data_IF_879674464735
#
_entry.id   IF_879674464735
#
_cell.length_a   1.000
_cell.length_b   1.000
_cell.length_c   1.000
_cell.angle_alpha   90.00
_cell.angle_beta   90.00
_cell.angle_gamma   90.00
#
_symmetry.space_group_name_H-M   'P 1'
#
loop_
_entity.id
_entity.type
_entity.pdbx_description
1 polymer ?
#
# COMPACT_ATOMS: atom_id res chain seq x y z
N UNK A 1 6.39 15.07 4.94
CA UNK A 1 6.72 14.13 4.65
C UNK A 1 7.99 13.95 3.49
N UNK A 2 7.97 15.04 2.74
CA UNK A 2 9.41 14.67 1.81
C UNK A 2 10.58 15.39 3.00
N UNK A 3 11.68 14.17 2.42
CA UNK A 3 13.13 15.29 3.17
C UNK A 3 13.22 16.31 2.81
N UNK A 4 13.88 17.71 3.45
CA UNK A 4 13.92 18.76 2.92
C UNK A 4 15.23 19.17 2.44
N UNK A 5 15.66 18.21 1.88
CA UNK A 5 16.35 18.14 0.22
C UNK A 5 16.17 17.68 -0.77
N UNK A 6 15.12 16.86 -0.72
CA UNK A 6 14.42 16.24 -2.26
C UNK A 6 13.62 17.63 -2.29
N UNK A 7 12.62 18.09 -1.16
CA UNK A 7 11.81 19.47 -0.92
C UNK A 7 12.53 20.37 -1.65
N UNK A 8 13.85 20.95 -1.83
CA UNK A 8 14.41 21.77 -2.14
C UNK A 8 14.95 21.76 -3.59
N UNK A 9 15.21 20.44 -4.24
CA UNK A 9 15.21 20.21 -5.70
C UNK A 9 13.60 20.26 -6.56
N UNK A 10 12.76 19.47 -5.90
CA UNK A 10 11.69 19.17 -6.84
C UNK A 10 10.81 20.80 -6.25
N UNK A 11 10.87 21.45 -5.23
CA UNK A 11 9.47 22.15 -4.73
C UNK A 11 9.34 23.23 -6.64
N UNK A 12 10.31 23.29 -7.47
CA UNK A 12 10.40 24.34 -8.94
C UNK A 12 9.19 23.97 -9.81
N UNK A 13 9.07 21.81 -9.51
CA UNK A 13 9.14 21.21 -10.72
C UNK A 13 7.31 20.22 -10.29
N UNK A 14 7.31 20.70 -9.08
CA UNK A 14 5.72 20.00 -8.32
C UNK A 14 4.82 20.50 -7.97
N UNK A 15 3.60 20.27 -8.77
CA UNK A 15 2.44 21.05 -7.92
C UNK A 15 1.91 20.73 -6.34
N UNK A 16 1.47 21.67 -5.81
CA UNK A 16 0.86 21.28 -4.29
C UNK A 16 0.08 19.78 -4.54
N UNK A 17 -0.89 19.92 -5.42
CA UNK A 17 -2.24 18.73 -5.51
C UNK A 17 -1.21 17.67 -5.75
N UNK A 18 -0.04 17.24 -6.73
CA UNK A 18 0.93 16.50 -7.06
C UNK A 18 1.73 15.71 -5.75
N UNK A 19 2.04 16.92 -4.99
CA UNK A 19 2.53 16.71 -3.93
C UNK A 19 1.91 16.32 -2.83
N UNK A 20 0.99 16.66 -2.51
CA UNK A 20 -0.34 15.66 -1.49
C UNK A 20 -0.80 14.53 -2.30
N UNK A 21 -1.24 14.31 -3.36
CA UNK A 21 -1.15 13.51 -3.67
C UNK A 21 0.44 11.76 -2.89
N UNK A 22 1.13 12.13 -3.84
CA UNK A 22 2.50 11.23 -3.21
C UNK A 22 2.55 10.91 -1.63
N UNK A 23 2.01 12.04 -1.15
CA UNK A 23 2.55 12.32 0.62
C UNK A 23 1.45 10.94 0.89
N UNK A 24 -0.31 10.97 0.03
CA UNK A 24 -0.95 10.53 0.99
C UNK A 24 -0.46 8.95 0.26
N UNK A 25 -0.05 8.36 -0.60
CA UNK A 25 0.20 7.05 -1.00
C UNK A 25 1.58 6.61 -1.05
N UNK A 26 1.96 7.21 -0.01
CA UNK A 26 4.24 7.38 0.90
C UNK A 26 3.77 6.35 1.63
N UNK A 27 2.71 5.90 2.82
CA UNK A 27 2.42 5.22 3.76
C UNK A 27 2.94 6.08 5.35
N UNK A 28 3.31 7.22 4.92
CA UNK A 28 3.39 7.96 5.98
C UNK A 28 5.15 7.76 6.28
N UNK A 29 5.99 7.74 5.17
CA UNK A 29 7.69 7.40 5.70
C UNK A 29 8.11 8.26 4.24
N UNK A 30 9.14 9.36 5.20
CA UNK A 30 9.74 9.97 4.03
C UNK A 30 10.22 9.02 3.30
N UNK A 31 11.07 7.83 2.89
CA UNK A 31 11.52 7.18 2.86
C UNK A 31 11.44 6.74 0.98
N UNK A 32 9.61 5.84 1.68
CA UNK A 32 8.53 5.79 0.41
C UNK A 32 8.17 7.48 0.01
N UNK A 33 7.98 7.82 0.32
CA UNK A 33 7.69 9.59 -0.15
C UNK A 33 8.58 10.07 -1.41
N UNK A 34 10.00 9.70 -0.98
CA UNK A 34 11.32 10.19 -1.68
C UNK A 34 11.47 9.12 -2.89
N UNK A 35 10.96 7.63 -2.51
CA UNK A 35 11.36 7.10 -3.77
C UNK A 35 9.91 7.25 -4.93
N UNK A 36 9.05 7.46 -4.83
CA UNK A 36 7.60 7.35 -5.22
C UNK A 36 7.85 8.86 -6.04
N UNK A 37 8.40 10.00 -5.50
CA UNK A 37 8.61 11.48 -6.01
C UNK A 37 9.74 10.61 -7.07
N UNK A 38 10.87 10.72 -7.05
CA UNK A 38 11.85 10.22 -8.07
C UNK A 38 10.76 9.52 -9.08
N UNK A 39 10.65 8.57 -9.11
CA UNK A 39 9.72 7.27 -9.79
C UNK A 39 8.67 8.53 -11.00
N UNK A 40 8.00 9.09 -10.36
CA UNK A 40 6.96 10.16 -10.51
C UNK A 40 7.94 11.02 -11.58
N UNK A 41 9.08 11.76 -10.80
CA UNK A 41 9.57 12.73 -12.18
C UNK A 41 10.43 12.34 -13.37
N UNK A 42 10.69 10.98 -13.32
CA UNK A 42 11.12 9.94 -14.17
C UNK A 42 10.26 9.96 -15.43
N UNK A 43 8.72 9.39 -14.79
CA UNK A 43 7.62 9.48 -15.67
C UNK A 43 7.17 11.09 -16.54
N UNK A 44 7.56 12.34 -15.49
CA UNK A 44 7.36 12.87 -16.25
C UNK A 44 8.32 13.65 -17.32
N UNK A 45 9.43 13.56 -17.06
CA UNK A 45 10.23 13.62 -18.07
C UNK A 45 10.31 12.45 -18.93
N UNK A 46 9.84 11.76 -19.07
CA UNK A 46 9.74 10.76 -20.56
C UNK A 46 8.37 11.38 -21.13
N UNK A 47 6.84 11.55 -20.58
CA UNK A 47 5.97 11.54 -21.04
C UNK A 47 5.62 13.06 -21.02
N UNK A 48 5.93 13.86 -20.51
CA UNK A 48 5.97 15.42 -20.35
C UNK A 48 6.74 16.33 -20.48
N UNK A 49 6.78 17.38 -19.86
CA UNK A 49 7.66 18.73 -20.25
C UNK A 49 8.29 18.39 -18.40
N UNK A 50 8.61 18.06 -17.98
CA UNK A 50 9.54 17.80 -17.15
C UNK A 50 8.47 18.06 -15.70
N UNK A 51 7.87 18.28 -15.73
CA UNK A 51 6.67 19.16 -14.99
C UNK A 51 5.46 18.60 -14.29
N UNK A 52 5.99 18.05 -12.76
CA UNK A 52 5.36 16.94 -12.16
C UNK A 52 3.70 17.77 -11.60
N UNK A 53 2.51 17.37 -12.46
CA UNK A 53 1.40 17.72 -12.37
C UNK A 53 0.85 16.82 -11.79
N UNK A 54 -0.89 16.81 -11.36
CA UNK A 54 -2.04 15.49 -11.23
C UNK A 54 -1.72 14.49 -11.33
N UNK A 55 -2.00 14.89 -12.78
CA UNK A 55 -2.13 13.60 -14.04
C UNK A 55 -1.01 12.87 -14.43
N UNK A 56 -0.13 13.64 -14.20
CA UNK A 56 1.27 12.71 -14.78
C UNK A 56 1.67 11.77 -13.16
N UNK A 57 1.33 12.32 -12.01
CA UNK A 57 1.30 11.85 -10.78
C UNK A 57 0.89 10.52 -10.52
N UNK A 58 -1.05 10.85 -10.88
CA UNK A 58 -2.21 9.94 -10.90
C UNK A 58 -1.36 8.59 -11.99
N UNK A 59 -1.20 9.13 -13.41
CA UNK A 59 -0.53 7.72 -14.32
C UNK A 59 0.54 7.04 -13.97
N UNK A 60 1.14 7.97 -13.27
CA UNK A 60 2.80 7.02 -12.59
C UNK A 60 2.71 6.14 -11.49
N UNK A 61 1.61 6.59 -11.00
CA UNK A 61 1.35 5.98 -9.62
C UNK A 61 0.40 4.52 -9.71
N UNK A 62 -0.50 4.81 -10.81
CA UNK A 62 -1.14 3.56 -11.26
C UNK A 62 -0.39 2.64 -11.99
N UNK A 63 0.69 3.19 -12.82
CA UNK A 63 1.70 1.87 -13.44
C UNK A 63 2.47 1.39 -12.47
N UNK A 64 2.85 1.97 -11.13
CA UNK A 64 3.32 1.17 -10.42
C UNK A 64 2.54 0.49 -9.16
N UNK A 65 1.03 0.38 -9.94
CA UNK A 65 0.61 -0.57 -8.86
C UNK A 65 -0.06 -0.01 -7.17
N UNK A 66 0.65 1.16 -7.31
CA UNK A 66 -0.21 1.71 -5.86
C UNK A 66 -1.44 2.61 -5.77
N UNK A 67 -2.35 2.19 -4.97
CA UNK A 67 -3.55 2.36 -4.68
C UNK A 67 -3.84 3.47 -4.31
N UNK A 68 -5.11 4.07 -4.09
CA UNK A 68 -5.55 5.46 -3.26
C UNK A 68 -4.70 5.65 -1.75
N UNK A 69 -4.96 4.12 -1.48
CA UNK A 69 -4.69 3.87 0.00
C UNK A 69 -3.28 3.69 0.35
N UNK A 70 -2.36 3.79 -0.53
CA UNK A 70 -0.77 3.28 -0.24
C UNK A 70 -0.26 2.25 -0.37
N UNK A 71 -1.79 1.51 -1.12
CA UNK A 71 -1.33 -0.56 -1.14
C UNK A 71 -0.40 -0.70 -2.46
N UNK A 72 0.48 -1.32 -2.17
CA UNK A 72 0.64 -2.05 -3.59
C UNK A 72 0.24 -3.25 -3.67
N UNK A 73 1.07 -3.86 -4.79
CA UNK A 73 0.24 -4.94 -5.55
C UNK A 73 0.88 -6.45 -4.64
N UNK A 74 2.14 -6.59 -3.44
CA UNK A 74 2.33 -7.45 -2.40
C UNK A 74 1.12 -7.13 -1.22
N UNK A 75 0.71 -5.84 -1.01
CA UNK A 75 0.09 -5.49 -0.20
C UNK A 75 -1.78 -6.14 -0.23
N UNK A 76 -2.02 -5.90 -1.57
CA UNK A 76 -3.35 -6.96 -2.20
C UNK A 76 -2.88 -8.12 -2.15
N UNK A 77 -1.81 -8.66 -2.53
CA UNK A 77 -1.78 -10.40 -2.81
C UNK A 77 -1.62 -10.69 -1.55
N UNK A 78 -1.35 -9.82 0.01
CA UNK A 78 -1.38 -10.46 1.02
C UNK A 78 -2.55 -11.09 1.71
N UNK A 79 -3.95 -9.68 1.24
CA UNK A 79 -5.12 -9.53 1.74
C UNK A 79 -5.65 -10.17 0.67
N UNK A 80 -5.36 -10.47 -0.04
CA UNK A 80 -6.60 -11.45 -1.45
C UNK A 80 -5.72 -12.58 -1.08
N UNK A 81 -5.02 -13.35 -0.93
CA UNK A 81 -4.68 -14.48 -0.17
C UNK A 81 -5.22 -14.75 1.08
N UNK A 82 -5.03 -14.37 2.33
CA UNK A 82 -5.96 -14.47 3.40
C UNK A 82 -7.26 -14.85 3.03
N UNK A 83 -7.92 -13.58 2.26
CA UNK A 83 -9.31 -13.49 2.18
C UNK A 83 -10.18 -14.98 1.06
N UNK A 84 -9.31 -15.06 0.35
CA UNK A 84 -9.62 -16.44 -0.83
C UNK A 84 -9.00 -17.35 -0.49
N UNK A 85 -7.65 -17.51 0.13
CA UNK A 85 -7.42 -19.44 0.42
C UNK A 85 -7.27 -19.01 2.08
N UNK A 86 -7.26 -18.72 3.22
CA UNK A 86 -7.83 -18.87 4.32
C UNK A 86 -8.79 -18.37 4.69
N UNK A 87 -9.70 -18.38 3.82
CA UNK A 87 -11.08 -17.33 4.39
C UNK A 87 -10.79 -16.46 5.36
N UNK A 88 -10.10 -15.61 5.08
CA UNK A 88 -10.18 -14.74 6.12
C UNK A 88 -9.18 -14.58 7.08
N UNK A 89 -8.67 -15.98 7.74
CA UNK A 89 -7.44 -16.18 9.06
C UNK A 89 -8.43 -16.93 9.72
N UNK A 90 -7.71 -17.21 10.56
CA UNK A 90 -6.68 -16.71 11.21
C UNK A 90 -5.59 -17.99 10.35
N UNK A 91 -4.57 -16.91 10.17
CA UNK A 91 -3.14 -17.58 9.50
C UNK A 91 -1.68 -16.92 9.99
N UNK A 92 -0.91 -18.47 10.13
CA UNK A 92 0.49 -18.26 10.83
C UNK A 92 1.05 -17.03 9.78
N UNK A 93 2.45 -16.81 10.26
CA UNK A 93 3.15 -15.93 9.58
C UNK A 93 4.15 -17.22 8.51
N UNK A 94 4.22 -17.73 8.76
CA UNK A 94 4.79 -19.26 7.91
C UNK A 94 4.11 -19.93 7.14
N UNK A 95 2.95 -19.87 7.07
CA UNK A 95 2.35 -20.47 6.14
C UNK A 95 1.72 -18.87 5.07
N UNK A 96 1.66 -17.80 5.32
CA UNK A 96 1.38 -16.50 4.79
C UNK A 96 2.56 -16.48 4.06
N UNK A 97 3.98 -16.62 4.82
CA UNK A 97 5.04 -15.98 3.66
C UNK A 97 5.01 -17.31 2.69
N UNK A 98 5.18 -18.57 2.64
CA UNK A 98 4.97 -19.60 1.69
C UNK A 98 3.91 -19.15 0.23
N UNK A 99 2.63 -18.51 1.22
CA UNK A 99 1.67 -18.60 -0.17
C UNK A 99 1.96 -17.65 -0.83
N UNK A 100 2.45 -16.27 -0.23
CA UNK A 100 2.60 -14.97 -1.16
C UNK A 100 4.33 -15.08 -1.91
N UNK A 101 5.07 -15.83 -1.83
CA UNK A 101 6.29 -16.27 -1.68
C UNK A 101 7.32 -14.92 -1.55
N UNK A 102 7.18 -14.71 -0.10
CA UNK A 102 8.15 -13.44 0.87
C UNK A 102 8.36 -14.10 1.39
N UNK A 103 9.48 -13.40 2.58
CA UNK A 103 10.31 -13.98 3.94
C UNK A 103 9.26 -13.54 5.04
N UNK A 104 9.10 -14.39 5.96
CA UNK A 104 8.38 -13.94 6.69
C UNK A 104 8.75 -12.80 7.42
N UNK A 105 10.18 -12.43 7.77
CA UNK A 105 11.06 -10.80 8.17
C UNK A 105 10.35 -9.92 7.77
N UNK A 106 10.22 -9.90 5.85
CA UNK A 106 10.07 -8.78 5.19
C UNK A 106 8.37 -8.88 5.14
N UNK A 107 7.49 -9.61 5.35
CA UNK A 107 6.55 -9.73 6.10
C UNK A 107 6.02 -8.86 6.92
N UNK A 108 6.73 -9.20 7.99
CA UNK A 108 6.68 -8.85 9.72
C UNK A 108 7.03 -7.29 9.55
N UNK A 109 8.28 -6.79 9.10
CA UNK A 109 9.05 -5.57 9.04
C UNK A 109 8.46 -4.51 8.55
N UNK A 110 7.79 -5.24 7.03
CA UNK A 110 7.39 -4.14 5.69
C UNK A 110 6.36 -3.99 5.57
N UNK A 111 5.79 -5.32 5.41
CA UNK A 111 3.96 -4.89 5.17
C UNK A 111 3.46 -5.07 5.77
N UNK A 112 3.27 -5.75 7.09
CA UNK A 112 2.50 -5.89 8.03
C UNK A 112 1.87 -4.72 9.08
N UNK A 113 3.41 -3.87 9.42
CA UNK A 113 3.15 -2.82 10.17
C UNK A 113 1.93 -1.92 9.21
N UNK A 114 2.14 -1.78 8.44
CA UNK A 114 1.54 -0.46 7.58
C UNK A 114 -0.06 -1.37 7.33
N UNK A 115 -0.42 -2.37 7.08
CA UNK A 115 -1.43 -3.05 7.31
C UNK A 115 -2.12 -3.22 7.86
N UNK A 116 -1.32 -3.21 9.39
CA UNK A 116 -2.46 -3.09 10.58
C UNK A 116 -2.35 -1.69 11.18
N UNK A 117 -1.52 -0.67 10.84
CA UNK A 117 -1.68 0.88 11.23
C UNK A 117 -2.99 1.58 10.21
N UNK A 118 -3.01 0.95 8.98
CA UNK A 118 -4.51 1.44 8.57
C UNK A 118 -5.77 0.58 8.36
N UNK A 119 -5.91 -0.46 9.64
CA UNK A 119 -6.74 -1.55 10.08
C UNK A 119 -7.06 -1.92 9.24
N UNK A 120 -6.49 -2.92 8.20
CA UNK A 120 -6.75 -4.12 7.23
C UNK A 120 -6.72 -5.58 7.83
N UNK A 121 -5.53 -5.79 8.55
CA UNK A 121 -5.42 -6.78 9.58
C UNK A 121 -5.22 -6.58 10.94
N UNK A 122 -5.52 -7.57 11.61
CA UNK A 122 -5.20 -7.78 13.07
C UNK A 122 -4.61 -8.84 12.87
N UNK A 123 -3.39 -8.98 14.68
CA UNK A 123 -3.02 -10.14 14.97
C UNK A 123 -3.84 -10.45 16.14
N UNK A 124 -4.06 -11.75 16.06
CA UNK A 124 -3.84 -12.69 17.13
C UNK A 124 -3.75 -14.04 18.09
N UNK A 125 -3.70 -14.38 18.82
CA UNK A 125 -2.85 -15.51 19.22
C UNK A 125 -2.89 -17.13 18.41
N UNK A 126 -4.04 -17.05 17.40
CA UNK A 126 -3.89 -18.20 16.34
C UNK A 126 -3.24 -17.11 15.15
N UNK A 127 -2.93 -15.77 14.55
CA UNK A 127 -2.14 -15.96 13.32
C UNK A 127 -3.31 -14.26 12.95
N UNK A 128 -2.69 -13.89 11.92
CA UNK A 128 -2.99 -12.82 11.01
C UNK A 128 -4.76 -13.15 10.87
N UNK A 129 -5.77 -12.15 10.83
CA UNK A 129 -6.89 -12.11 10.34
C UNK A 129 -7.32 -10.82 9.16
N UNK A 130 -8.00 -10.80 8.56
CA UNK A 130 -8.36 -9.64 7.68
C UNK A 130 -9.49 -8.74 8.61
N UNK A 131 -9.85 -7.39 8.15
CA UNK A 131 -10.85 -6.77 8.76
C UNK A 131 -11.47 -6.89 7.98
N UNK A 132 -12.87 -5.68 8.20
CA UNK A 132 -14.02 -5.51 7.88
C UNK A 132 -13.64 -4.58 6.40
N UNK A 133 -12.85 -4.07 6.59
CA UNK A 133 -12.23 -2.66 5.81
C UNK A 133 -11.46 -3.51 4.59
N UNK A 134 -10.77 -4.78 4.51
CA UNK A 134 -9.88 -5.45 3.58
C UNK A 134 -11.05 -5.99 2.95
N UNK A 135 -12.14 -6.61 3.26
CA UNK A 135 -12.97 -6.84 2.60
C UNK A 135 -13.73 -5.81 1.59
N UNK A 136 -14.36 -4.69 2.02
CA UNK A 136 -14.80 -3.63 1.13
C UNK A 136 -13.79 -2.89 0.29
N UNK A 137 -12.52 -2.55 0.57
CA UNK A 137 -11.31 -2.24 -0.70
C UNK A 137 -11.19 -3.31 -1.38
N UNK A 138 -11.27 -4.48 -1.34
CA UNK A 138 -11.10 -5.43 -2.28
C UNK A 138 -12.54 -6.06 -3.25
N UNK A 139 -13.78 -4.75 -2.69
CA UNK A 139 -14.80 -5.34 -2.94
C UNK A 139 -15.09 -6.95 -2.95
N UNK A 140 -15.23 -7.37 -1.89
CA UNK A 140 -15.38 -9.13 -1.31
C UNK A 140 -16.53 -8.81 -0.49
N UNK A 141 -16.98 -10.00 -0.71
CA UNK A 141 -18.55 -10.09 0.79
C UNK A 141 -17.32 -11.38 1.54
N UNK A 142 -17.22 -10.79 3.27
CA UNK A 142 -17.16 -11.58 4.14
C UNK A 142 -17.66 -13.16 4.06
N UNK A 143 -17.15 -14.49 4.31
CA UNK A 143 -17.45 -15.52 4.64
C UNK A 143 -18.59 -15.33 5.81
N UNK A 144 -19.21 -16.36 5.73
CA UNK A 144 -20.18 -16.46 6.36
C UNK A 144 -19.85 -16.67 8.33
N UNK A 145 -18.51 -17.39 8.36
CA UNK A 145 -17.96 -17.38 9.77
C UNK A 145 -17.56 -16.37 9.98
N UNK A 146 -16.94 -15.54 9.16
CA UNK A 146 -16.38 -14.45 9.39
C UNK A 146 -17.15 -12.76 9.78
N UNK A 147 -18.84 -12.99 8.87
CA UNK A 147 -19.68 -11.94 9.32
C UNK A 147 -19.95 -12.09 10.97
N UNK A 148 -20.03 -13.35 11.43
CA UNK A 148 -20.37 -13.78 12.91
C UNK A 148 -19.24 -12.90 13.69
N UNK A 149 -18.27 -12.63 13.18
CA UNK A 149 -17.02 -12.17 14.23
C UNK A 149 -17.08 -10.45 13.99
N UNK A 150 -17.94 -9.87 13.02
CA UNK A 150 -17.89 -8.32 12.67
C UNK A 150 -19.47 -8.04 12.94
N UNK A 151 -20.43 -8.91 13.78
CA UNK A 151 -21.72 -8.55 14.54
C UNK A 151 -21.95 -8.52 15.80
#
# INVERSE_FOLDING_TARGET
LLSSAASDVYKRQIEDSASDEIAGRSRGTPRICNSLLRRVRDFAQIKGSGKIDLAITQYALESLSVDKFGLDEMDNKILDTIINKFNGGPIGINTLSTAVSETAETIEEVYEPFLIQQGFIIRTPRGREVTAKAYEHLNLKPNKTQKDLFD
#
